data_IF_475750138978
#
_entry.id   IF_475750138978
#
_cell.length_a   1.000
_cell.length_b   1.000
_cell.length_c   1.000
_cell.angle_alpha   90.00
_cell.angle_beta   90.00
_cell.angle_gamma   90.00
#
_symmetry.space_group_name_H-M   'P 1'
#
loop_
_entity.id
_entity.type
_entity.pdbx_description
1 polymer ?
#
# COMPACT_ATOMS: atom_id res chain seq x y z
N UNK A 1 -57.03 22.67 36.81
CA UNK A 1 -56.57 21.56 36.41
C UNK A 1 -55.81 22.22 35.16
N UNK A 2 -54.33 22.40 35.27
CA UNK A 2 -53.33 23.27 35.01
C UNK A 2 -52.91 22.97 33.27
N UNK A 3 -53.58 23.49 32.78
CA UNK A 3 -53.55 23.88 30.94
C UNK A 3 -51.75 23.50 30.67
N UNK A 4 -50.78 23.88 31.72
CA UNK A 4 -49.58 24.17 31.25
C UNK A 4 -48.98 22.35 31.84
N UNK A 5 -49.52 21.71 31.77
CA UNK A 5 -49.09 20.31 32.09
C UNK A 5 -49.11 19.27 30.07
N UNK A 6 -49.82 20.04 29.18
CA UNK A 6 -50.08 19.33 27.94
C UNK A 6 -48.30 20.09 27.37
N UNK A 7 -48.20 21.54 27.65
CA UNK A 7 -47.05 22.29 26.91
C UNK A 7 -45.79 21.79 27.41
N UNK A 8 -45.60 21.00 28.44
CA UNK A 8 -44.30 20.50 28.99
C UNK A 8 -44.24 19.28 28.61
N UNK A 9 -44.76 18.40 28.72
CA UNK A 9 -45.13 17.01 28.09
C UNK A 9 -45.13 16.41 26.56
N UNK A 10 -45.61 17.39 25.99
CA UNK A 10 -45.14 17.74 24.60
C UNK A 10 -44.04 18.15 23.99
N UNK A 11 -43.14 19.39 24.59
CA UNK A 11 -41.73 19.40 24.59
C UNK A 11 -41.06 18.22 24.67
N UNK A 12 -41.20 17.63 25.96
CA UNK A 12 -40.35 16.67 26.23
C UNK A 12 -40.54 15.26 25.05
N UNK A 13 -41.60 15.14 24.55
CA UNK A 13 -42.02 14.11 23.50
C UNK A 13 -41.09 14.82 22.10
N UNK A 14 -41.41 15.94 21.70
CA UNK A 14 -40.70 16.26 20.73
C UNK A 14 -39.07 16.27 20.76
N UNK A 15 -38.67 16.87 22.03
CA UNK A 15 -37.07 16.31 22.49
C UNK A 15 -36.68 15.09 22.08
N UNK A 16 -37.82 14.25 22.76
CA UNK A 16 -36.73 13.00 22.62
C UNK A 16 -37.01 12.17 21.30
N UNK A 17 -37.67 12.86 20.69
CA UNK A 17 -38.33 12.27 19.39
C UNK A 17 -36.69 12.82 18.30
N UNK A 18 -36.43 14.22 18.55
CA UNK A 18 -35.67 14.67 17.52
C UNK A 18 -34.61 14.16 18.11
N UNK A 19 -34.19 13.94 19.41
CA UNK A 19 -32.80 13.28 19.80
C UNK A 19 -32.60 11.86 19.35
N UNK A 20 -33.79 10.80 19.10
CA UNK A 20 -33.65 9.58 18.68
C UNK A 20 -33.04 10.07 16.75
N UNK A 21 -33.67 11.15 16.42
CA UNK A 21 -33.67 11.30 15.12
C UNK A 21 -32.19 11.90 14.54
N UNK A 22 -31.36 12.62 15.67
CA UNK A 22 -30.09 13.10 15.66
C UNK A 22 -28.98 11.87 15.74
N UNK A 23 -29.56 10.86 16.68
CA UNK A 23 -28.65 9.41 17.13
C UNK A 23 -28.56 8.73 15.63
N UNK A 24 -29.80 8.57 15.27
CA UNK A 24 -30.38 7.82 13.61
C UNK A 24 -29.23 8.17 12.34
N UNK A 25 -29.30 9.50 12.49
CA UNK A 25 -28.52 10.68 11.56
C UNK A 25 -26.50 10.08 11.84
N UNK A 26 -26.70 10.61 13.29
CA UNK A 26 -24.78 10.14 13.78
C UNK A 26 -24.27 9.10 13.28
N UNK A 27 -25.52 7.88 13.29
CA UNK A 27 -25.17 6.78 13.32
C UNK A 27 -25.04 6.30 11.53
N UNK A 28 -25.57 6.96 10.80
CA UNK A 28 -25.63 7.12 9.31
C UNK A 28 -24.23 7.41 9.31
N UNK A 29 -24.45 9.05 9.56
CA UNK A 29 -22.83 9.78 9.05
C UNK A 29 -21.71 8.45 9.41
N UNK A 30 -21.73 8.08 10.93
CA UNK A 30 -20.37 7.57 10.88
C UNK A 30 -20.25 6.21 10.32
N UNK A 31 -21.19 5.37 9.33
CA UNK A 31 -20.99 4.32 8.79
C UNK A 31 -21.11 4.71 7.14
N UNK A 32 -20.99 5.86 6.57
CA UNK A 32 -20.32 6.40 5.43
C UNK A 32 -19.21 7.08 5.57
N UNK A 33 -18.92 7.55 6.84
CA UNK A 33 -17.64 7.93 7.03
C UNK A 33 -16.58 6.75 7.28
N UNK A 34 -17.16 5.49 8.02
CA UNK A 34 -16.29 4.56 7.58
C UNK A 34 -16.25 3.92 6.82
N UNK A 35 -17.14 4.20 5.66
CA UNK A 35 -17.12 3.29 4.07
C UNK A 35 -16.40 3.82 3.46
N UNK A 36 -16.10 5.25 3.76
CA UNK A 36 -15.34 6.39 2.66
C UNK A 36 -13.93 6.30 2.87
N UNK A 37 -13.81 6.28 4.45
CA UNK A 37 -12.42 5.96 4.98
C UNK A 37 -11.41 4.40 4.10
N UNK A 38 -12.14 3.42 4.46
CA UNK A 38 -11.87 2.21 3.66
C UNK A 38 -11.69 2.77 1.78
N UNK A 39 -12.89 3.12 1.82
CA UNK A 39 -12.32 3.56 0.32
C UNK A 39 -11.49 4.31 -0.27
N UNK A 40 -10.95 5.16 0.28
CA UNK A 40 -9.53 6.02 0.35
C UNK A 40 -8.80 5.15 0.78
N UNK A 41 -8.67 3.85 2.19
CA UNK A 41 -7.49 3.77 1.97
C UNK A 41 -7.26 2.72 0.90
N UNK A 42 -8.24 1.86 -0.17
CA UNK A 42 -7.87 1.37 -1.15
C UNK A 42 -7.40 2.06 -2.37
N UNK A 43 -8.27 3.53 -2.31
CA UNK A 43 -7.32 4.00 -3.35
C UNK A 43 -6.59 4.74 -3.23
N UNK A 44 -5.89 4.80 -2.30
CA UNK A 44 -4.31 5.10 -2.25
C UNK A 44 -3.31 3.86 -2.06
N UNK A 45 -3.67 2.85 -1.72
CA UNK A 45 -3.13 1.42 -1.76
C UNK A 45 -2.93 0.91 -3.41
N UNK A 46 -4.16 1.20 -4.45
CA UNK A 46 -4.00 0.86 -5.83
C UNK A 46 -3.19 1.85 -6.38
N UNK A 47 -3.32 3.11 -6.20
CA UNK A 47 -2.68 4.31 -7.02
C UNK A 47 -0.70 3.73 -6.42
N UNK A 48 -0.44 3.22 -5.10
CA UNK A 48 1.23 3.10 -5.31
C UNK A 48 1.61 1.99 -5.56
N UNK A 49 0.26 0.90 -5.58
CA UNK A 49 0.85 0.03 -6.61
C UNK A 49 1.05 0.57 -7.78
N UNK A 50 0.07 0.87 -8.36
CA UNK A 50 0.28 1.39 -10.02
C UNK A 50 1.81 2.35 -10.15
N UNK A 51 2.02 3.24 -9.26
CA UNK A 51 3.30 3.84 -9.15
C UNK A 51 4.93 2.81 -8.89
N UNK A 52 4.40 1.88 -8.40
CA UNK A 52 5.66 0.83 -8.18
C UNK A 52 6.11 0.50 -9.33
N UNK A 53 4.87 0.14 -10.04
CA UNK A 53 4.72 -0.52 -11.58
C UNK A 53 5.57 0.13 -12.67
N UNK A 54 5.63 1.55 -13.22
CA UNK A 54 6.49 2.14 -14.11
C UNK A 54 6.57 2.35 -15.33
N UNK A 55 5.42 0.96 -15.68
CA UNK A 55 5.48 0.93 -17.20
C UNK A 55 4.37 0.53 -17.80
N UNK A 56 3.97 0.53 -18.90
CA UNK A 56 2.57 0.52 -19.59
C UNK A 56 1.68 -0.71 -19.66
N UNK A 57 0.59 -0.22 -19.36
CA UNK A 57 -0.64 -1.55 -19.41
C UNK A 57 -0.73 -2.46 -20.23
N UNK A 58 0.18 -3.42 -20.05
CA UNK A 58 0.45 -4.78 -21.01
C UNK A 58 0.57 -5.70 -20.06
N UNK A 59 -0.54 -6.41 -19.25
CA UNK A 59 -0.28 -7.08 -18.36
C UNK A 59 0.29 -9.01 -19.04
N UNK A 60 -0.17 -9.12 -20.59
CA UNK A 60 -0.09 -10.24 -21.01
C UNK A 60 1.23 -10.77 -21.96
N UNK A 61 1.81 -9.77 -21.68
CA UNK A 61 3.50 -9.95 -22.60
C UNK A 61 4.78 -10.98 -21.53
N UNK A 62 5.11 -11.10 -22.99
CA UNK A 62 6.41 -12.49 -22.51
C UNK A 62 7.34 -11.91 -21.14
N UNK A 63 7.69 -12.74 -20.03
CA UNK A 63 8.64 -11.79 -18.96
C UNK A 63 9.76 -11.41 -19.71
N UNK A 64 10.01 -12.47 -20.93
CA UNK A 64 11.43 -12.53 -21.72
C UNK A 64 11.76 -10.63 -22.20
N UNK A 65 10.16 -10.22 -22.87
CA UNK A 65 10.04 -8.92 -23.64
C UNK A 65 10.04 -8.09 -22.69
N UNK A 66 9.70 -8.27 -21.68
CA UNK A 66 10.22 -6.98 -20.28
C UNK A 66 11.35 -6.60 -20.11
N UNK A 67 11.57 -5.49 -20.14
CA UNK A 67 12.96 -4.55 -19.39
C UNK A 67 13.55 -4.71 -18.35
N UNK A 68 14.44 -4.51 -17.60
CA UNK A 68 15.14 -5.07 -16.55
C UNK A 68 14.42 -4.14 -15.39
N UNK A 69 13.65 -3.00 -16.03
CA UNK A 69 12.90 -1.94 -14.53
C UNK A 69 11.52 -2.23 -14.77
N UNK A 70 10.97 -2.84 -15.67
CA UNK A 70 9.53 -3.17 -15.74
C UNK A 70 9.67 -4.54 -14.80
N UNK A 71 10.28 -5.18 -14.95
CA UNK A 71 10.55 -6.99 -13.92
C UNK A 71 11.02 -6.19 -12.45
N UNK A 72 11.52 -5.03 -12.40
CA UNK A 72 11.76 -4.57 -10.69
C UNK A 72 10.20 -4.14 -10.34
N UNK A 73 9.55 -3.09 -11.22
CA UNK A 73 8.42 -2.70 -11.03
C UNK A 73 7.22 -3.78 -11.00
N UNK A 74 6.99 -4.48 -11.45
CA UNK A 74 6.42 -5.96 -10.86
C UNK A 74 6.76 -6.64 -9.88
N UNK A 75 8.18 -6.63 -9.39
CA UNK A 75 8.41 -7.40 -8.24
C UNK A 75 8.02 -6.31 -6.81
N UNK A 76 7.93 -5.21 -7.19
CA UNK A 76 7.72 -3.87 -6.26
C UNK A 76 6.26 -4.03 -6.14
N UNK A 77 5.34 -3.82 -6.86
CA UNK A 77 4.32 -4.05 -7.34
C UNK A 77 3.11 -5.18 -6.46
N UNK A 78 3.51 -6.59 -6.87
CA UNK A 78 3.40 -7.63 -6.31
C UNK A 78 3.96 -7.47 -4.28
N UNK A 79 5.01 -7.43 -4.34
CA UNK A 79 5.42 -7.55 -2.85
C UNK A 79 4.75 -6.36 -1.98
N UNK A 80 4.22 -4.91 -2.61
CA UNK A 80 3.73 -3.94 -2.06
C UNK A 80 2.62 -5.00 -1.77
N UNK A 81 1.27 -5.34 -2.76
CA UNK A 81 0.31 -6.13 -2.71
C UNK A 81 0.16 -7.22 -2.11
N UNK A 82 1.15 -7.83 -1.66
CA UNK A 82 0.97 -9.08 -0.37
C UNK A 82 1.38 -8.58 0.77
N UNK A 83 1.90 -6.98 0.94
CA UNK A 83 2.14 -6.70 2.34
C UNK A 83 1.09 -6.10 2.94
N UNK A 84 -0.05 -5.26 1.60
CA UNK A 84 -1.00 -4.55 2.18
C UNK A 84 -2.56 -5.45 2.23
N UNK A 85 -2.05 -6.67 1.63
CA UNK A 85 -3.38 -7.89 1.62
C UNK A 85 -3.10 -8.43 3.47
N UNK A 86 -1.77 -8.09 3.67
CA UNK A 86 -1.52 -9.02 4.50
C UNK A 86 -1.76 -7.80 6.09
N UNK A 87 -0.59 -7.95 6.91
CA UNK A 87 -0.66 -6.83 7.57
C UNK A 87 0.32 -5.95 7.50
N UNK A 88 0.49 -5.25 6.29
CA UNK A 88 1.58 -4.70 6.21
C UNK A 88 3.17 -4.68 5.76
N UNK A 89 3.53 -5.92 6.27
CA UNK A 89 4.49 -6.43 5.88
C UNK A 89 4.52 -7.66 4.76
N UNK A 90 5.36 -7.71 3.63
CA UNK A 90 5.64 -9.20 3.17
C UNK A 90 7.45 -9.49 3.31
N UNK A 91 7.60 -10.40 3.02
CA UNK A 91 8.73 -11.59 2.25
C UNK A 91 8.96 -11.89 1.06
N UNK A 92 9.88 -11.27 -0.45
CA UNK A 92 9.36 -12.18 -1.54
C UNK A 92 11.08 -13.08 -1.79
N UNK A 93 11.29 -14.05 -1.27
CA UNK A 93 12.12 -14.87 -1.67
C UNK A 93 12.42 -15.14 -3.17
N UNK A 94 13.23 -16.10 -3.61
CA UNK A 94 12.90 -16.33 -4.93
C UNK A 94 12.26 -17.61 -5.56
N UNK A 95 11.51 -17.87 -4.72
CA UNK A 95 10.59 -19.01 -5.18
C UNK A 95 9.38 -17.89 -5.21
N UNK A 96 8.93 -17.02 -4.43
CA UNK A 96 8.08 -16.09 -4.48
C UNK A 96 8.15 -15.09 -6.21
N UNK A 97 9.37 -14.95 -6.40
CA UNK A 97 9.94 -13.81 -7.34
C UNK A 97 9.57 -15.14 -8.96
N UNK A 98 10.13 -16.11 -8.46
CA UNK A 98 9.99 -17.28 -9.67
C UNK A 98 8.63 -17.36 -10.07
N UNK A 99 7.86 -17.94 -9.02
CA UNK A 99 6.15 -18.78 -9.29
C UNK A 99 5.33 -18.22 -9.29
N UNK A 100 5.35 -16.86 -8.27
CA UNK A 100 4.33 -16.19 -8.41
C UNK A 100 4.04 -14.62 -9.07
N UNK A 101 5.44 -14.62 -9.23
CA UNK A 101 5.39 -12.89 -10.33
C UNK A 101 5.74 -13.90 -11.74
N UNK A 102 6.35 -14.22 -12.02
CA UNK A 102 6.83 -14.67 -13.26
C UNK A 102 6.86 -16.33 -13.85
N UNK A 103 5.64 -16.56 -13.13
CA UNK A 103 5.26 -18.29 -13.54
C UNK A 103 6.45 -18.81 -13.97
N UNK A 104 7.57 -18.96 -13.38
CA UNK A 104 9.12 -19.89 -13.70
C UNK A 104 9.79 -19.66 -15.06
N UNK A 105 9.72 -18.47 -15.96
CA UNK A 105 9.89 -18.30 -16.79
C UNK A 105 11.17 -17.65 -16.85
N UNK A 106 11.75 -16.76 -16.15
CA UNK A 106 12.87 -16.48 -15.53
C UNK A 106 13.84 -17.33 -14.58
N UNK A 107 14.93 -17.48 -15.05
CA UNK A 107 16.29 -17.81 -14.53
C UNK A 107 16.44 -17.67 -13.06
N UNK A 108 17.29 -18.05 -12.14
CA UNK A 108 17.47 -17.99 -11.03
C UNK A 108 18.67 -17.05 -10.54
N UNK A 109 19.05 -16.92 -11.22
CA UNK A 109 20.34 -15.71 -10.95
C UNK A 109 19.48 -14.27 -11.21
N UNK A 110 18.76 -14.30 -12.18
CA UNK A 110 17.70 -13.06 -12.80
C UNK A 110 16.93 -12.67 -11.29
N UNK A 111 15.88 -13.64 -10.68
CA UNK A 111 15.92 -13.63 -9.50
C UNK A 111 16.32 -12.98 -8.08
N UNK A 112 17.66 -13.59 -8.34
CA UNK A 112 18.09 -12.71 -6.51
C UNK A 112 18.77 -11.12 -7.66
N UNK A 113 18.89 -10.96 -8.59
CA UNK A 113 19.35 -9.86 -9.03
C UNK A 113 18.26 -8.80 -8.97
N UNK A 114 16.21 -9.06 -8.81
CA UNK A 114 15.67 -8.52 -9.12
C UNK A 114 15.06 -7.92 -7.65
N UNK A 115 15.88 -8.74 -6.54
CA UNK A 115 15.59 -8.96 -5.57
C UNK A 115 16.14 -7.01 -4.85
N UNK A 116 17.94 -7.23 -5.48
CA UNK A 116 18.70 -6.43 -5.43
C UNK A 116 17.89 -4.69 -5.69
N UNK A 117 17.69 -4.73 -7.30
CA UNK A 117 17.03 -4.04 -8.01
C UNK A 117 15.84 -3.23 -6.99
N UNK A 118 14.79 -4.26 -7.17
CA UNK A 118 13.79 -3.62 -6.08
C UNK A 118 13.95 -3.09 -4.73
N UNK A 119 14.76 -3.40 -4.32
CA UNK A 119 15.61 -2.36 -3.16
C UNK A 119 16.39 -1.24 -3.35
N UNK A 120 16.59 -1.21 -4.46
CA UNK A 120 17.44 -0.01 -5.81
C UNK A 120 19.35 -0.20 -5.19
N UNK A 121 19.74 -1.49 -4.98
CA UNK A 121 20.72 -2.19 -4.92
C UNK A 121 21.58 -1.98 -6.32
N UNK A 122 22.85 -1.66 -6.81
CA UNK A 122 23.34 -1.67 -8.29
C UNK A 122 24.67 -3.04 -7.60
N UNK A 123 25.24 -2.83 -6.24
CA UNK A 123 26.39 -3.74 -6.31
C UNK A 123 26.30 -4.25 -4.94
N UNK A 124 25.90 -3.88 -3.99
CA UNK A 124 25.62 -3.88 -2.49
C UNK A 124 24.75 -5.19 -2.46
N UNK A 125 24.90 -6.57 -1.80
CA UNK A 125 23.82 -7.75 -1.82
C UNK A 125 22.60 -7.69 -0.37
N UNK A 126 23.11 -6.77 0.29
CA UNK A 126 21.67 -6.46 1.06
C UNK A 126 21.94 -5.12 1.88
N UNK A 127 20.93 -4.46 1.98
CA UNK A 127 20.36 -3.15 2.26
C UNK A 127 19.42 -2.34 1.65
N UNK A 128 18.80 -1.15 1.56
CA UNK A 128 17.78 -0.49 0.30
C UNK A 128 18.47 1.03 0.79
N UNK A 129 17.95 1.56 -0.50
CA UNK A 129 18.03 3.17 -1.23
C UNK A 129 16.60 3.14 -1.19
N UNK A 130 16.10 2.35 -1.43
CA UNK A 130 14.10 2.36 -2.01
C UNK A 130 13.23 2.13 -0.55
N UNK A 131 13.14 3.63 0.10
CA UNK A 131 11.90 3.47 1.11
C UNK A 131 11.01 2.25 1.39
N UNK A 132 11.06 1.55 2.14
CA UNK A 132 9.59 0.11 2.24
C UNK A 132 10.02 -1.01 1.45
N UNK A 133 11.54 -1.27 0.91
CA UNK A 133 12.13 -1.96 0.34
C UNK A 133 13.49 -2.57 0.79
N UNK A 134 13.74 -3.95 1.33
CA UNK A 134 14.88 -3.85 2.31
C UNK A 134 15.37 -5.80 1.52
N UNK A 135 16.68 -5.70 0.58
CA UNK A 135 17.49 -6.78 0.96
C UNK A 135 17.47 -7.05 2.34
N UNK A 136 17.63 -8.70 2.63
CA UNK A 136 18.16 -9.19 3.87
C UNK A 136 18.68 -10.53 3.60
N UNK A 137 19.21 -10.70 4.20
CA UNK A 137 20.29 -12.14 3.92
C UNK A 137 20.36 -12.42 5.62
N UNK A 138 19.25 -12.94 6.43
CA UNK A 138 19.42 -13.27 7.64
C UNK A 138 20.16 -14.76 7.68
N UNK A 139 20.94 -15.21 8.94
CA UNK A 139 21.08 -16.01 9.42
C UNK A 139 20.08 -17.43 9.98
N UNK A 140 20.08 -17.97 8.85
CA UNK A 140 19.07 -19.02 9.00
C UNK A 140 17.33 -18.85 8.31
N UNK A 141 17.37 -18.33 7.56
CA UNK A 141 16.11 -17.97 6.71
C UNK A 141 17.07 -17.73 5.22
N UNK A 142 16.23 -17.73 4.46
CA UNK A 142 16.30 -17.53 2.82
C UNK A 142 16.66 -16.02 2.54
N UNK A 143 17.15 -15.91 1.25
CA UNK A 143 17.77 -14.26 0.75
C UNK A 143 16.28 -14.24 0.41
N UNK A 144 16.03 -12.67 0.59
CA UNK A 144 14.63 -11.93 0.57
C UNK A 144 14.82 -10.56 0.73
N UNK A 145 13.56 -10.18 -0.23
CA UNK A 145 13.19 -8.49 -0.36
C UNK A 145 12.37 -9.00 0.82
N UNK A 146 12.58 -7.87 2.27
CA UNK A 146 11.63 -7.62 2.79
C UNK A 146 11.03 -6.56 2.41
N UNK A 147 9.19 -5.90 2.54
CA UNK A 147 8.43 -5.09 2.44
C UNK A 147 7.71 -4.62 3.32
N UNK A 148 7.73 -3.43 3.51
CA UNK A 148 7.05 -2.34 4.49
C UNK A 148 6.09 -1.47 3.53
N UNK A 149 5.64 -1.59 4.21
CA UNK A 149 3.81 -1.12 3.10
C UNK A 149 3.76 0.27 3.33
N UNK A 150 3.86 0.44 4.62
CA UNK A 150 3.21 1.82 5.26
C UNK A 150 4.94 2.90 5.05
N UNK A 151 5.54 2.29 4.82
CA UNK A 151 6.82 3.29 4.42
C UNK A 151 7.00 3.34 3.10
N UNK A 152 6.44 2.20 2.41
CA UNK A 152 6.17 2.49 0.71
C UNK A 152 5.02 3.42 0.54
N UNK A 153 4.23 3.39 1.16
CA UNK A 153 3.26 4.60 1.24
C UNK A 153 3.31 6.42 1.56
N UNK A 154 4.72 6.22 2.77
CA UNK A 154 4.95 7.44 3.43
C UNK A 154 5.81 8.23 2.24
N UNK A 155 6.47 7.79 1.74
CA UNK A 155 7.30 7.61 0.61
C UNK A 155 6.80 8.35 -0.50
N UNK A 156 5.50 7.62 -1.05
CA UNK A 156 4.35 8.48 -1.72
C UNK A 156 3.93 9.56 -1.23
N UNK A 157 3.53 10.03 0.01
CA UNK A 157 3.09 10.86 0.37
C UNK A 157 3.85 12.22 0.68
N UNK A 158 5.01 11.87 0.71
CA UNK A 158 6.10 12.77 1.14
C UNK A 158 7.19 13.37 -0.02
N UNK A 159 7.07 12.15 -0.97
CA UNK A 159 7.81 12.33 -2.39
C UNK A 159 7.69 13.46 -3.29
N UNK A 160 5.72 13.93 -2.97
CA UNK A 160 5.72 14.97 -3.51
C UNK A 160 6.16 16.23 -3.31
N UNK A 161 7.26 16.30 -2.15
CA UNK A 161 8.19 17.72 -1.85
C UNK A 161 9.18 17.18 -2.06
N UNK A 162 9.79 15.95 -2.08
CA UNK A 162 11.41 15.34 -2.67
C UNK A 162 11.95 15.52 -4.13
N UNK A 163 12.17 16.90 -4.46
CA UNK A 163 12.40 17.45 -5.76
C UNK A 163 13.89 17.18 -5.07
N UNK A 164 14.70 16.36 -5.72
CA UNK A 164 16.03 15.88 -5.75
C UNK A 164 17.08 17.35 -5.29
N UNK A 165 17.18 17.28 -4.36
CA UNK A 165 18.19 18.79 -4.48
C UNK A 165 19.91 17.85 -4.27
N UNK A 166 19.88 17.73 -5.79
CA UNK A 166 21.56 17.66 -6.26
C UNK A 166 22.36 18.80 -5.88
N UNK A 167 22.59 19.17 -4.59
CA UNK A 167 23.65 19.80 -4.45
C UNK A 167 25.12 19.70 -5.16
N UNK A 168 25.36 20.47 -6.27
CA UNK A 168 26.54 20.57 -6.82
C UNK A 168 27.21 21.11 -5.75
N UNK A 169 28.02 20.73 -5.11
CA UNK A 169 29.21 21.90 -4.56
C UNK A 169 30.09 21.80 -5.52
N UNK A 170 30.42 22.62 -6.39
CA UNK A 170 31.58 23.02 -6.32
C UNK A 170 31.95 24.43 -6.14
#
# INVERSE_FOLDING_TARGET
MSEDDVSARDALAIAQRSLARLQEIENELHGELEETNETVDQLQDDLTALELRVSELDENRDPADLSADEKVGMVREHGFRKATEGHGRAKLDYDDIKWEIFGGDIGDSTCYRLIRKAAGLSDEKTGSTIDGFTARNPAGDNYHLAIDAQEAKRSRVFSAGKIGVTEEVR
#
